data_IF_273457519426
#
_entry.id   IF_273457519426
#
_cell.length_a   1.000
_cell.length_b   1.000
_cell.length_c   1.000
_cell.angle_alpha   90.00
_cell.angle_beta   90.00
_cell.angle_gamma   90.00
#
_symmetry.space_group_name_H-M   'P 1'
#
loop_
_entity.id
_entity.type
_entity.pdbx_description
1 polymer ?
#
# COMPACT_ATOMS: atom_id res chain seq x y z
N UNK A 1 -13.48 -10.15 -26.85
CA UNK A 1 -14.03 -9.38 -26.00
C UNK A 1 -12.73 -7.96 -25.49
N UNK A 2 -12.09 -7.87 -24.68
CA UNK A 2 -11.07 -7.04 -24.82
C UNK A 2 -10.58 -6.01 -25.40
N UNK A 3 -10.19 -6.70 -26.61
CA UNK A 3 -10.41 -5.48 -28.07
C UNK A 3 -11.44 -4.51 -28.31
N UNK A 4 -12.41 -5.30 -28.37
CA UNK A 4 -13.98 -5.03 -28.61
C UNK A 4 -14.08 -3.73 -27.26
N UNK A 5 -14.21 -4.29 -26.48
CA UNK A 5 -14.21 -3.30 -24.97
C UNK A 5 -13.38 -1.88 -25.18
N UNK A 6 -12.47 -2.03 -25.52
CA UNK A 6 -10.87 -0.71 -25.93
C UNK A 6 -11.58 -0.14 -26.89
N UNK A 7 -11.57 -0.81 -28.34
CA UNK A 7 -12.19 0.24 -29.18
C UNK A 7 -13.81 0.54 -28.91
N UNK A 8 -14.26 0.39 -27.89
CA UNK A 8 -15.93 1.12 -27.40
C UNK A 8 -15.43 2.10 -26.81
N UNK A 9 -14.49 1.89 -25.94
CA UNK A 9 -14.00 3.46 -24.98
C UNK A 9 -13.37 4.15 -25.92
N UNK A 10 -12.22 3.90 -26.89
CA UNK A 10 -11.94 4.66 -27.74
C UNK A 10 -12.85 5.63 -28.34
N UNK A 11 -13.81 4.87 -28.67
CA UNK A 11 -14.96 5.64 -29.71
C UNK A 11 -15.86 6.24 -28.86
N UNK A 12 -15.67 6.27 -27.24
CA UNK A 12 -16.32 7.30 -26.85
C UNK A 12 -15.50 8.29 -26.48
N UNK A 13 -14.32 7.94 -25.68
CA UNK A 13 -13.34 9.11 -25.53
C UNK A 13 -13.51 10.54 -26.40
N UNK A 14 -13.39 10.08 -27.84
CA UNK A 14 -13.27 10.51 -29.09
C UNK A 14 -14.45 11.71 -29.23
N UNK A 15 -15.44 11.34 -28.69
CA UNK A 15 -16.86 12.31 -28.41
C UNK A 15 -16.89 12.64 -27.46
N UNK A 16 -15.59 12.36 -26.29
CA UNK A 16 -15.36 13.59 -25.13
C UNK A 16 -16.90 12.64 -24.00
N UNK A 17 -16.66 11.36 -24.23
CA UNK A 17 -17.51 10.90 -23.47
C UNK A 17 -16.72 9.61 -22.83
N UNK A 18 -17.04 9.98 -21.36
CA UNK A 18 -16.27 8.91 -20.43
C UNK A 18 -17.33 8.21 -19.66
N UNK A 19 -16.89 7.15 -19.63
CA UNK A 19 -17.72 5.49 -18.87
C UNK A 19 -18.02 5.62 -17.52
N UNK A 20 -17.26 5.93 -16.70
CA UNK A 20 -17.43 6.07 -15.67
C UNK A 20 -17.33 5.27 -14.35
N UNK A 21 -18.10 4.05 -14.80
CA UNK A 21 -18.53 2.84 -14.10
C UNK A 21 -18.49 1.69 -15.05
N UNK A 22 -17.14 1.42 -14.98
CA UNK A 22 -17.08 0.42 -16.32
C UNK A 22 -16.32 -0.79 -15.07
N UNK A 23 -17.36 -1.94 -15.25
CA UNK A 23 -17.30 -3.41 -14.57
C UNK A 23 -18.12 -4.20 -15.39
N UNK A 24 -17.78 -5.63 -14.86
CA UNK A 24 -18.16 -7.16 -15.55
C UNK A 24 -19.79 -7.32 -16.02
N UNK A 25 -19.91 -6.56 -14.97
CA UNK A 25 -21.99 -5.83 -15.01
C UNK A 25 -22.29 -5.58 -16.47
N UNK A 26 -21.49 -4.53 -16.68
CA UNK A 26 -21.92 -3.12 -18.23
C UNK A 26 -20.69 -3.82 -19.33
N UNK A 27 -20.61 -5.18 -19.54
CA UNK A 27 -20.03 -5.75 -20.75
C UNK A 27 -20.96 -6.72 -21.00
N UNK A 28 -21.44 -6.65 -22.25
CA UNK A 28 -22.43 -7.78 -22.47
C UNK A 28 -21.88 -8.59 -24.16
N UNK A 29 -21.65 -9.91 -24.16
CA UNK A 29 -20.79 -10.67 -25.30
C UNK A 29 -22.33 -11.10 -25.84
N UNK A 30 -22.04 -10.94 -27.27
CA UNK A 30 -23.27 -10.90 -28.02
C UNK A 30 -23.42 -12.90 -28.63
N UNK A 31 -24.62 -12.92 -29.15
CA UNK A 31 -24.17 -14.14 -29.91
C UNK A 31 -23.02 -14.56 -31.11
N UNK A 32 -23.05 -13.82 -31.08
CA UNK A 32 -21.44 -13.43 -32.58
C UNK A 32 -20.05 -13.46 -31.67
N UNK A 33 -20.22 -13.73 -30.68
CA UNK A 33 -18.75 -13.35 -29.71
C UNK A 33 -18.13 -11.75 -29.28
N UNK A 34 -19.10 -10.84 -29.95
CA UNK A 34 -18.08 -9.36 -30.10
C UNK A 34 -18.52 -9.18 -28.46
N UNK A 35 -18.04 -8.32 -27.91
CA UNK A 35 -18.62 -7.74 -26.81
C UNK A 35 -19.03 -5.79 -26.95
N UNK A 36 -19.62 -5.91 -25.71
CA UNK A 36 -20.24 -4.44 -26.36
C UNK A 36 -20.18 -4.01 -24.99
N UNK A 37 -19.86 -2.20 -24.56
CA UNK A 37 -19.64 -2.02 -23.14
C UNK A 37 -21.36 -1.19 -23.32
N UNK A 38 -21.86 -1.53 -21.94
CA UNK A 38 -23.07 -0.72 -21.97
C UNK A 38 -23.43 0.24 -20.56
N UNK A 39 -24.32 1.38 -20.87
CA UNK A 39 -24.46 2.02 -19.44
C UNK A 39 -23.66 3.11 -19.53
N UNK A 40 -23.17 4.04 -20.37
CA UNK A 40 -22.32 4.69 -19.80
C UNK A 40 -22.67 6.02 -19.14
N UNK A 41 -22.48 6.43 -17.81
CA UNK A 41 -22.77 6.38 -16.82
C UNK A 41 -23.53 7.94 -16.50
N UNK A 42 -24.76 7.97 -17.17
CA UNK A 42 -25.73 9.12 -17.30
C UNK A 42 -26.28 9.78 -15.98
N UNK A 43 -25.97 8.65 -14.79
CA UNK A 43 -26.14 8.42 -13.71
C UNK A 43 -25.88 7.83 -12.52
N UNK A 44 -24.88 8.76 -11.81
CA UNK A 44 -24.65 8.49 -10.25
C UNK A 44 -24.04 9.91 -9.75
N UNK A 45 -24.60 10.30 -8.70
CA UNK A 45 -23.68 11.96 -7.70
C UNK A 45 -22.07 11.00 -7.26
N UNK A 46 -21.53 12.16 -6.95
CA UNK A 46 -20.44 12.09 -7.00
C UNK A 46 -20.47 11.83 -5.69
N UNK A 47 -19.25 10.82 -5.50
CA UNK A 47 -18.66 10.64 -3.56
C UNK A 47 -17.57 11.38 -3.58
N UNK A 48 -18.60 12.84 -3.21
CA UNK A 48 -17.28 13.81 -2.55
C UNK A 48 -18.55 15.23 -2.29
N UNK A 49 -19.83 15.04 -2.60
CA UNK A 49 -20.84 16.00 -2.10
C UNK A 49 -22.34 16.03 -1.83
N UNK A 50 -22.37 14.57 -1.52
CA UNK A 50 -23.75 13.67 -0.67
C UNK A 50 -23.94 14.55 0.74
N UNK A 51 -24.47 15.80 0.71
CA UNK A 51 -24.92 16.53 1.70
C UNK A 51 -25.03 15.62 3.30
N UNK A 52 -24.23 16.36 4.12
CA UNK A 52 -24.41 15.28 5.61
C UNK A 52 -25.86 16.26 5.86
N UNK A 53 -26.86 16.89 5.45
CA UNK A 53 -28.10 17.10 5.60
C UNK A 53 -28.93 16.70 4.30
N UNK A 54 -29.79 15.48 4.73
CA UNK A 54 -31.28 15.19 4.67
C UNK A 54 -31.32 13.39 4.25
N UNK A 55 -32.10 13.67 5.30
CA UNK A 55 -33.18 12.51 5.13
C UNK A 55 -33.91 12.38 4.07
N UNK A 56 -33.61 10.93 2.99
CA UNK A 56 -34.83 10.49 2.46
C UNK A 56 -34.16 8.50 2.29
N UNK A 57 -34.70 7.79 2.62
CA UNK A 57 -34.20 6.40 2.38
C UNK A 57 -34.59 6.21 1.05
N UNK A 58 -33.93 6.27 0.16
CA UNK A 58 -34.30 5.72 -1.30
C UNK A 58 -33.15 4.41 -1.67
N UNK A 59 -33.13 3.04 -1.52
CA UNK A 59 -33.08 2.45 -2.34
C UNK A 59 -31.69 1.62 -1.78
N UNK A 60 -31.57 0.52 -0.53
CA UNK A 60 -30.81 -0.82 -0.42
C UNK A 60 -29.46 -0.65 -0.60
N UNK A 61 -29.01 -1.50 0.63
CA UNK A 61 -27.35 -1.76 0.65
C UNK A 61 -26.67 -2.33 -0.46
N UNK A 62 -27.28 -2.67 -1.52
CA UNK A 62 -26.19 -2.95 -2.62
C UNK A 62 -26.12 -3.19 -3.85
N UNK A 63 -26.37 -1.36 -4.02
CA UNK A 63 -25.82 -0.81 -5.19
C UNK A 63 -24.57 0.03 -4.60
N UNK A 64 -23.97 0.16 -4.10
CA UNK A 64 -22.79 0.56 -3.82
C UNK A 64 -21.55 -0.35 -3.57
N UNK A 65 -21.92 -1.42 -3.07
CA UNK A 65 -20.71 -2.07 -2.70
C UNK A 65 -20.49 -3.06 -4.43
N UNK A 66 -20.95 -3.41 -5.22
CA UNK A 66 -19.94 -4.22 -6.51
C UNK A 66 -19.55 -3.21 -7.70
N UNK A 67 -19.49 -1.70 -7.17
CA UNK A 67 -18.66 -0.91 -8.04
C UNK A 67 -17.49 -0.88 -7.57
N UNK A 68 -17.19 -0.94 -6.28
CA UNK A 68 -15.99 -0.08 -5.41
C UNK A 68 -14.46 -0.46 -6.06
N UNK A 69 -14.28 -1.82 -6.49
CA UNK A 69 -12.70 -3.31 -6.45
C UNK A 69 -13.18 -2.42 -7.93
N UNK A 70 -13.11 -1.68 -8.99
CA UNK A 70 -12.46 -1.60 -10.58
C UNK A 70 -12.73 0.03 -10.35
N UNK A 71 -13.04 0.92 -9.11
CA UNK A 71 -12.80 2.78 -9.08
C UNK A 71 -11.12 2.68 -9.37
N UNK A 72 -10.69 3.67 -9.54
CA UNK A 72 -9.32 4.51 -9.69
C UNK A 72 -9.36 5.08 -9.08
N UNK A 73 -7.73 5.39 -8.10
CA UNK A 73 -7.02 5.83 -7.24
C UNK A 73 -7.66 7.33 -7.59
N UNK A 74 -7.82 8.25 -8.17
CA UNK A 74 -8.36 9.27 -8.32
C UNK A 74 -9.82 9.37 -7.84
N UNK A 75 -10.71 8.50 -8.63
CA UNK A 75 -11.96 8.79 -8.16
C UNK A 75 -12.29 7.91 -6.85
N UNK A 76 -11.72 7.71 -5.98
CA UNK A 76 -11.13 7.56 -4.57
C UNK A 76 -11.03 8.63 -3.41
N UNK A 77 -9.14 9.19 -4.38
CA UNK A 77 -9.02 10.44 -3.47
C UNK A 77 -10.04 11.77 -3.52
N UNK A 78 -10.28 12.09 -4.70
CA UNK A 78 -11.12 13.64 -5.32
C UNK A 78 -12.08 13.53 -5.91
N UNK A 79 -12.57 12.18 -6.19
CA UNK A 79 -13.63 12.23 -7.10
C UNK A 79 -13.96 12.33 -8.63
N UNK A 80 -12.72 12.56 -8.75
CA UNK A 80 -12.17 12.60 -10.37
C UNK A 80 -12.71 11.80 -11.42
N UNK A 81 -12.99 11.69 -12.35
CA UNK A 81 -13.61 10.89 -12.87
C UNK A 81 -12.95 11.40 -14.35
N UNK A 82 -12.07 10.95 -15.47
CA UNK A 82 -11.65 11.25 -16.86
C UNK A 82 -11.48 10.11 -17.63
N UNK A 83 -10.87 9.76 -18.48
CA UNK A 83 -10.78 8.48 -19.65
C UNK A 83 -9.63 8.22 -19.10
N UNK A 84 -8.25 8.33 -18.17
CA UNK A 84 -7.66 7.43 -18.05
C UNK A 84 -8.29 6.48 -16.48
N UNK A 85 -9.35 6.94 -15.92
CA UNK A 85 -9.89 6.27 -15.14
C UNK A 85 -10.91 5.29 -15.37
N UNK A 86 -11.05 5.51 -16.90
CA UNK A 86 -11.69 4.07 -17.62
C UNK A 86 -10.96 3.44 -17.95
N UNK A 87 -9.58 3.45 -18.39
CA UNK A 87 -8.27 2.91 -18.48
C UNK A 87 -8.03 1.94 -17.41
N UNK A 88 -8.20 2.67 -15.85
CA UNK A 88 -7.36 1.66 -15.07
C UNK A 88 -8.87 1.29 -14.62
N UNK A 89 -9.85 0.92 -14.57
CA UNK A 89 -11.04 0.30 -14.90
C UNK A 89 -11.27 -0.67 -15.44
N UNK A 90 -10.57 -0.70 -17.25
CA UNK A 90 -10.20 -1.85 -17.74
C UNK A 90 -9.51 -2.84 -17.55
N UNK A 91 -8.24 -2.52 -16.45
CA UNK A 91 -7.04 -2.71 -16.50
C UNK A 91 -7.58 -4.17 -15.40
N UNK A 92 -8.32 -3.45 -14.27
CA UNK A 92 -8.71 -4.15 -12.99
C UNK A 92 -9.55 -5.06 -13.27
N UNK A 93 -10.07 -5.05 -14.81
CA UNK A 93 -11.09 -5.89 -15.79
C UNK A 93 -10.59 -6.76 -15.86
N UNK A 94 -9.38 -6.69 -17.01
CA UNK A 94 -8.23 -7.69 -17.21
C UNK A 94 -7.66 -8.41 -16.62
N UNK A 95 -7.30 -7.59 -15.83
CA UNK A 95 -6.99 -8.75 -14.24
C UNK A 95 -7.43 -9.68 -14.09
N UNK A 96 -9.15 -9.13 -13.04
CA UNK A 96 -9.92 -9.98 -13.01
C UNK A 96 -9.83 -11.40 -13.88
N UNK A 97 -10.54 -11.41 -15.53
CA UNK A 97 -10.72 -11.75 -16.35
C UNK A 97 -9.49 -12.88 -16.91
N UNK A 98 -8.63 -12.36 -16.44
CA UNK A 98 -6.96 -13.20 -17.08
C UNK A 98 -6.31 -13.91 -15.65
N UNK A 99 -6.89 -13.87 -14.39
CA UNK A 99 -6.73 -14.28 -13.39
C UNK A 99 -7.37 -15.17 -12.16
N UNK A 100 -8.75 -14.78 -13.12
CA UNK A 100 -10.08 -14.94 -11.71
C UNK A 100 -10.06 -14.45 -10.41
N UNK A 101 -9.46 -13.62 -10.23
CA UNK A 101 -9.13 -12.25 -8.86
C UNK A 101 -8.87 -11.29 -9.36
N UNK A 102 -9.80 -10.69 -8.40
CA UNK A 102 -9.63 -8.69 -8.15
C UNK A 102 -7.86 -8.51 -8.09
N UNK A 103 -7.52 -7.38 -8.46
CA UNK A 103 -6.27 -6.74 -8.31
C UNK A 103 -5.93 -6.43 -6.72
N UNK A 104 -7.17 -5.98 -6.11
CA UNK A 104 -7.43 -5.73 -4.71
C UNK A 104 -8.72 -6.34 -4.40
N UNK A 105 -8.63 -7.22 -2.88
CA UNK A 105 -9.72 -7.57 -2.82
C UNK A 105 -9.84 -7.30 -0.72
N UNK A 106 -10.99 -7.28 -0.30
CA UNK A 106 -10.65 -7.31 1.54
C UNK A 106 -12.01 -7.36 1.68
N UNK A 107 -12.35 -7.53 2.74
CA UNK A 107 -13.76 -8.21 3.48
C UNK A 107 -14.58 -6.20 3.80
N UNK A 108 -13.55 -5.35 4.15
CA UNK A 108 -13.97 -3.93 4.17
C UNK A 108 -13.75 -2.57 3.06
N UNK A 109 -15.05 -2.39 3.13
CA UNK A 109 -15.07 -0.89 1.91
C UNK A 109 -14.18 -0.19 1.89
N UNK A 110 -13.44 0.19 2.92
CA UNK A 110 -12.90 1.31 3.46
C UNK A 110 -10.86 1.42 3.17
N UNK A 111 -10.99 -0.51 3.50
CA UNK A 111 -10.06 -0.92 3.40
C UNK A 111 -9.43 -1.10 1.99
N UNK A 112 -10.48 -1.86 1.00
CA UNK A 112 -10.45 -1.87 -0.56
C UNK A 112 -10.08 -0.11 -1.25
N UNK A 113 -11.00 0.66 -0.50
CA UNK A 113 -10.80 2.25 -1.54
C UNK A 113 -9.08 2.34 -0.87
N UNK A 114 -8.50 1.88 0.18
CA UNK A 114 -7.12 2.15 0.57
C UNK A 114 -6.09 1.45 -0.55
N UNK A 115 -6.49 0.34 -0.96
CA UNK A 115 -5.92 -0.10 -1.45
C UNK A 115 -5.56 0.36 -3.09
N UNK A 116 -7.38 0.89 -3.42
CA UNK A 116 -7.52 1.02 -5.01
C UNK A 116 -6.30 2.76 -4.76
N UNK A 117 -6.36 3.21 -3.94
CA UNK A 117 -5.58 4.16 -3.89
C UNK A 117 -4.12 4.50 -3.49
N UNK A 118 -3.66 3.44 -3.15
CA UNK A 118 -2.48 3.37 -2.70
C UNK A 118 -1.61 2.19 -2.97
N UNK A 119 -2.24 1.07 -2.87
CA UNK A 119 -1.21 -0.09 -2.68
C UNK A 119 -0.96 -0.82 -4.50
N UNK A 120 0.61 -1.29 -4.59
CA UNK A 120 0.44 -1.56 -5.92
C UNK A 120 -0.01 -2.65 -6.67
N UNK A 121 -0.46 -2.42 -7.36
CA UNK A 121 -1.45 -4.20 -8.01
C UNK A 121 -0.43 -4.98 -7.71
N UNK A 122 -0.55 -6.05 -7.68
CA UNK A 122 -0.01 -7.30 -8.21
C UNK A 122 0.23 -7.47 -9.88
N UNK A 123 0.98 -7.81 -10.10
CA UNK A 123 1.52 -8.33 -11.40
C UNK A 123 0.74 -9.57 -11.73
N UNK A 124 0.01 -9.88 -12.92
CA UNK A 124 -0.28 -10.80 -13.68
C UNK A 124 0.05 -12.39 -13.74
N UNK A 125 1.24 -12.11 -13.58
CA UNK A 125 2.76 -13.59 -13.45
C UNK A 125 2.88 -13.95 -12.34
N UNK A 126 2.60 -12.82 -11.79
CA UNK A 126 2.73 -13.75 -10.10
C UNK A 126 0.89 -14.67 -9.74
N UNK A 127 0.13 -13.88 -10.14
CA UNK A 127 -0.74 -14.35 -9.65
C UNK A 127 -0.95 -15.85 -10.54
N UNK A 128 -0.96 -15.89 -12.08
CA UNK A 128 -1.15 -16.26 -12.79
C UNK A 128 0.50 -16.90 -13.64
N UNK A 129 1.55 -18.13 -12.98
CA UNK A 129 2.62 -18.07 -13.58
C UNK A 129 2.37 -18.72 -15.05
N UNK A 130 3.14 -18.22 -16.21
CA UNK A 130 2.62 -18.33 -17.82
C UNK A 130 2.00 -17.77 -18.63
N UNK A 131 1.60 -16.55 -17.98
CA UNK A 131 1.08 -15.55 -18.93
C UNK A 131 2.22 -14.77 -19.53
N UNK A 132 2.04 -13.92 -20.42
CA UNK A 132 2.86 -13.34 -21.67
C UNK A 132 3.58 -12.25 -20.71
N UNK A 133 4.61 -11.78 -21.10
CA UNK A 133 5.51 -10.45 -20.36
C UNK A 133 4.75 -8.88 -21.12
N UNK A 134 4.27 -9.25 -22.17
CA UNK A 134 3.53 -8.14 -22.84
C UNK A 134 2.22 -7.80 -22.10
N UNK A 135 1.61 -9.07 -21.87
CA UNK A 135 0.27 -8.55 -21.24
C UNK A 135 0.28 -8.11 -19.69
N UNK A 136 1.50 -8.69 -19.34
CA UNK A 136 1.28 -8.36 -17.57
C UNK A 136 2.05 -6.74 -17.95
N UNK A 137 2.47 -6.59 -18.73
CA UNK A 137 3.24 -4.78 -18.67
C UNK A 137 2.05 -4.15 -19.16
N UNK A 138 0.92 -4.64 -20.05
CA UNK A 138 -0.19 -3.53 -20.23
C UNK A 138 -1.32 -3.43 -19.00
N UNK A 139 -1.20 -5.03 -18.65
CA UNK A 139 -2.30 -4.47 -17.33
C UNK A 139 -1.52 -3.74 -16.23
N UNK A 140 -0.25 -4.14 -15.96
CA UNK A 140 0.50 -3.10 -15.06
C UNK A 140 0.45 -1.43 -15.36
N UNK A 141 0.38 -1.28 -16.59
CA UNK A 141 0.59 -0.03 -16.89
C UNK A 141 -0.71 0.63 -16.85
N UNK A 142 -1.86 0.33 -17.08
CA UNK A 142 -3.05 0.03 -17.09
C UNK A 142 -3.63 0.17 -15.19
N UNK A 143 -2.95 -0.18 -14.20
CA UNK A 143 -3.35 -0.17 -13.11
C UNK A 143 -2.03 0.82 -12.48
N UNK A 144 -1.28 1.60 -13.00
CA UNK A 144 -0.47 2.70 -12.46
C UNK A 144 -1.22 3.95 -11.34
N UNK A 145 -1.08 4.26 -10.41
CA UNK A 145 -2.03 5.11 -9.50
C UNK A 145 -2.04 6.41 -9.89
N UNK A 146 -0.97 6.62 -10.23
CA UNK A 146 -0.79 7.92 -10.93
C UNK A 146 -1.00 8.10 -12.23
N UNK A 147 -2.47 8.53 -12.90
CA UNK A 147 -3.10 8.75 -14.30
C UNK A 147 -2.14 8.74 -15.33
N UNK A 148 -0.93 9.66 -15.51
CA UNK A 148 -0.20 10.32 -16.28
C UNK A 148 0.71 9.21 -16.87
N UNK A 149 0.61 7.94 -15.75
CA UNK A 149 1.81 6.85 -15.84
C UNK A 149 1.12 5.43 -17.09
N UNK A 150 -0.17 6.04 -16.89
CA UNK A 150 -1.31 4.92 -17.65
C UNK A 150 -1.38 5.49 -19.20
N UNK A 151 -1.80 4.44 -20.19
CA UNK A 151 -1.62 4.95 -21.44
C UNK A 151 -1.85 6.20 -21.80
N UNK A 152 -1.75 6.96 -22.58
CA UNK A 152 -2.19 8.42 -22.79
C UNK A 152 -3.86 8.35 -23.27
N UNK A 153 -4.16 7.50 -24.01
CA UNK A 153 -5.07 7.35 -24.53
C UNK A 153 -5.74 5.48 -24.59
N UNK A 154 -7.36 5.35 -25.12
CA UNK A 154 -7.79 3.70 -25.15
C UNK A 154 -7.33 3.53 -26.47
N UNK A 155 -6.89 4.13 -27.56
CA UNK A 155 -6.19 3.69 -28.82
C UNK A 155 -4.87 3.16 -28.90
N UNK A 156 -4.01 3.89 -28.08
CA UNK A 156 -2.79 3.51 -27.07
C UNK A 156 -2.39 2.20 -26.42
N UNK A 157 -3.57 1.82 -25.70
CA UNK A 157 -3.87 0.75 -25.31
C UNK A 157 -4.14 -0.33 -26.04
N UNK A 158 -5.05 0.02 -27.17
CA UNK A 158 -5.60 -0.97 -27.70
C UNK A 158 -4.26 -1.67 -28.99
N UNK A 159 -3.59 -0.45 -29.36
CA UNK A 159 -2.16 -1.23 -30.43
C UNK A 159 -1.57 -1.84 -29.30
N UNK A 160 -0.99 -1.30 -27.91
CA UNK A 160 -0.35 -2.26 -26.68
C UNK A 160 -1.00 -4.01 -26.93
N UNK A 161 -2.65 -4.11 -26.80
CA UNK A 161 -2.83 -5.63 -26.74
C UNK A 161 -3.25 -5.93 -27.96
N UNK A 162 -2.85 -5.27 -29.23
CA UNK A 162 -2.94 -6.21 -30.74
C UNK A 162 -1.12 -6.37 -31.16
N UNK A 163 -0.90 -6.24 -29.97
CA UNK A 163 0.93 -6.24 -30.05
C UNK A 163 2.00 -5.13 -30.55
N UNK A 164 1.32 -4.01 -30.73
CA UNK A 164 1.73 -2.83 -32.08
C UNK A 164 3.17 -2.32 -31.42
N UNK A 165 4.45 -2.95 -32.01
CA UNK A 165 5.63 -2.04 -31.14
C UNK A 165 5.30 -0.38 -31.54
N UNK A 166 4.67 0.30 -31.43
CA UNK A 166 4.24 1.71 -31.05
C UNK A 166 4.14 2.59 -29.48
N UNK A 167 5.28 3.09 -29.11
CA UNK A 167 5.69 3.73 -27.99
C UNK A 167 4.79 5.10 -28.37
N UNK A 168 3.55 5.16 -27.19
CA UNK A 168 3.03 6.40 -27.15
C UNK A 168 3.80 7.44 -26.79
N UNK A 169 5.15 7.48 -26.82
CA UNK A 169 5.65 8.71 -26.54
C UNK A 169 5.89 8.99 -25.26
N UNK A 170 5.37 7.68 -24.15
CA UNK A 170 5.61 7.73 -22.64
C UNK A 170 6.20 6.51 -22.16
N UNK A 171 6.96 6.22 -23.19
CA UNK A 171 7.82 4.70 -22.79
C UNK A 171 7.50 3.52 -22.10
N UNK A 172 7.15 2.16 -22.93
CA UNK A 172 7.12 1.20 -21.66
C UNK A 172 7.80 1.13 -20.52
N UNK A 173 7.40 1.24 -19.54
CA UNK A 173 8.30 0.97 -18.05
C UNK A 173 9.65 -0.18 -18.30
N UNK A 174 10.55 1.16 -18.84
CA UNK A 174 11.63 -0.03 -18.87
C UNK A 174 12.57 0.00 -17.74
N UNK A 175 12.00 -0.56 -16.77
CA UNK A 175 12.51 -1.65 -16.00
C UNK A 175 13.65 -2.43 -16.51
N UNK A 176 14.33 -1.91 -17.03
CA UNK A 176 15.88 -2.90 -17.59
C UNK A 176 16.06 -3.75 -16.78
N UNK A 177 15.72 -5.05 -17.01
CA UNK A 177 16.82 -6.43 -16.75
C UNK A 177 17.17 -6.63 -15.54
N UNK A 178 16.40 -7.10 -14.41
CA UNK A 178 16.81 -8.47 -13.78
C UNK A 178 15.76 -8.83 -12.90
N UNK A 179 15.20 -9.79 -14.02
CA UNK A 179 13.98 -11.05 -13.82
C UNK A 179 14.43 -12.09 -15.02
N UNK A 180 15.73 -12.12 -15.09
CA UNK A 180 16.43 -13.59 -15.88
C UNK A 180 15.98 -14.50 -14.64
N UNK A 181 15.45 -15.40 -14.53
CA UNK A 181 15.44 -16.83 -13.54
C UNK A 181 16.60 -16.93 -12.82
N UNK A 182 16.63 -17.21 -11.85
CA UNK A 182 17.57 -17.40 -10.50
C UNK A 182 16.58 -17.52 -9.16
N UNK A 183 16.11 -18.65 -8.63
CA UNK A 183 16.14 -18.66 -7.16
C UNK A 183 16.67 -17.40 -6.45
N UNK A 184 16.54 -16.78 -5.56
CA UNK A 184 17.42 -15.83 -4.77
C UNK A 184 18.55 -17.06 -4.10
N UNK A 185 19.68 -17.62 -4.76
CA UNK A 185 20.95 -17.53 -3.93
C UNK A 185 21.61 -16.19 -3.74
N UNK A 186 21.19 -16.36 -2.21
CA UNK A 186 21.92 -15.54 -1.39
C UNK A 186 23.31 -14.95 -1.70
N UNK A 187 23.82 -14.33 -2.35
CA UNK A 187 24.93 -13.53 -2.46
C UNK A 187 25.68 -13.21 -1.49
N UNK A 188 26.78 -13.27 -0.99
CA UNK A 188 26.91 -12.37 0.17
C UNK A 188 27.81 -11.14 0.22
N UNK A 189 27.12 -9.79 0.34
CA UNK A 189 27.49 -8.49 -0.24
C UNK A 189 26.05 -7.42 -0.72
N UNK A 190 25.11 -8.11 -1.01
CA UNK A 190 24.42 -6.57 -1.09
C UNK A 190 23.73 -6.15 0.01
N UNK A 191 23.78 -5.14 0.77
CA UNK A 191 22.91 -4.00 1.66
C UNK A 191 21.77 -4.32 1.61
N UNK A 192 21.26 -4.36 3.02
CA UNK A 192 19.43 -4.55 3.15
C UNK A 192 19.07 -3.02 2.31
N UNK A 193 17.83 -2.99 1.68
CA UNK A 193 17.84 -1.96 0.58
C UNK A 193 16.53 -1.79 0.97
N UNK A 194 15.57 -2.99 1.98
CA UNK A 194 14.53 -2.84 2.19
C UNK A 194 13.98 -3.82 3.64
N UNK A 195 13.07 -3.35 3.89
CA UNK A 195 13.31 -3.55 6.06
C UNK A 195 11.95 -3.29 6.30
N UNK A 196 11.01 -4.60 6.99
CA UNK A 196 10.20 -4.82 8.14
C UNK A 196 10.53 -4.70 9.32
N UNK A 197 9.40 -4.27 10.14
CA UNK A 197 9.70 -3.90 11.47
C UNK A 197 8.24 -4.75 11.93
N UNK A 198 8.30 -5.93 12.54
CA UNK A 198 7.09 -6.51 13.23
C UNK A 198 7.02 -5.86 14.46
N UNK A 199 5.22 -5.24 14.67
CA UNK A 199 5.20 -5.15 16.00
C UNK A 199 5.91 -5.47 17.45
N UNK A 200 6.33 -4.34 18.00
CA UNK A 200 7.53 -4.57 19.40
C UNK A 200 6.72 -6.05 20.29
N UNK A 201 7.86 -6.45 20.93
CA UNK A 201 6.94 -7.37 22.06
C UNK A 201 6.70 -6.52 23.27
N UNK A 202 5.79 -6.61 23.84
CA UNK A 202 5.74 -5.54 24.90
C UNK A 202 6.05 -6.79 26.50
N UNK A 203 7.50 -6.52 26.87
CA UNK A 203 8.09 -7.22 27.81
C UNK A 203 7.66 -7.00 29.17
N UNK A 204 6.49 -5.96 29.31
CA UNK A 204 6.02 -5.34 30.83
C UNK A 204 5.39 -6.77 31.29
N UNK A 205 4.71 -7.47 30.42
CA UNK A 205 3.60 -8.42 31.02
C UNK A 205 2.61 -7.98 31.54
N UNK A 206 1.96 -6.63 31.05
CA UNK A 206 0.94 -6.26 31.71
C UNK A 206 0.37 -5.96 29.88
N UNK A 207 -0.91 -6.74 29.43
CA UNK A 207 -1.34 -6.30 28.17
C UNK A 207 -2.15 -4.56 28.62
N UNK A 208 -2.22 -4.07 29.21
CA UNK A 208 -2.59 -2.49 29.07
C UNK A 208 -0.97 -1.85 28.52
N UNK A 209 0.07 -2.35 28.29
CA UNK A 209 1.35 -1.58 28.11
C UNK A 209 1.51 -1.82 26.56
N UNK A 210 0.53 -2.66 25.95
CA UNK A 210 0.44 -3.03 24.83
C UNK A 210 0.72 -1.63 23.48
N UNK A 211 -0.04 -0.77 24.13
CA UNK A 211 -0.03 0.86 23.52
C UNK A 211 1.21 1.37 23.13
N UNK A 212 2.27 1.05 23.97
CA UNK A 212 3.71 1.23 24.14
C UNK A 212 4.23 0.93 23.52
N UNK A 213 4.39 -0.17 23.01
CA UNK A 213 5.26 -1.19 22.13
C UNK A 213 4.74 -0.88 20.96
N UNK A 214 3.28 -1.03 20.05
CA UNK A 214 2.94 -0.40 19.20
C UNK A 214 3.05 1.22 18.88
N UNK A 215 3.00 1.70 19.78
CA UNK A 215 3.21 2.82 19.29
C UNK A 215 4.84 3.42 19.00
N UNK A 216 5.62 2.46 19.86
CA UNK A 216 6.90 2.80 19.75
C UNK A 216 7.62 2.18 18.16
N UNK A 217 7.12 1.15 18.24
CA UNK A 217 6.99 0.73 16.30
C UNK A 217 6.41 1.21 15.38
N UNK A 218 5.72 2.15 15.74
CA UNK A 218 4.92 3.03 14.68
C UNK A 218 6.02 4.58 14.59
N UNK A 219 6.24 5.15 15.59
CA UNK A 219 6.94 5.71 15.87
C UNK A 219 8.66 5.59 14.83
N UNK A 220 9.19 4.50 14.87
CA UNK A 220 10.53 4.07 14.21
C UNK A 220 10.27 3.76 13.29
N UNK A 221 8.82 3.21 12.48
CA UNK A 221 8.42 3.12 11.04
C UNK A 221 8.68 4.70 10.58
N UNK A 222 8.19 5.23 11.39
CA UNK A 222 7.68 7.07 10.27
C UNK A 222 8.87 7.39 10.29
N UNK A 223 10.20 7.41 11.53
CA UNK A 223 11.30 7.71 11.46
C UNK A 223 11.94 7.22 9.96
N UNK A 224 12.43 5.75 10.11
CA UNK A 224 12.84 5.30 9.06
C UNK A 224 12.43 5.45 7.94
N UNK A 225 11.04 5.23 7.29
CA UNK A 225 10.41 5.91 6.37
C UNK A 225 10.64 7.24 5.63
N UNK A 226 11.55 8.52 6.47
CA UNK A 226 12.25 9.39 6.09
C UNK A 226 13.45 9.18 5.14
N UNK A 227 14.18 7.95 4.85
CA UNK A 227 15.31 7.43 4.27
C UNK A 227 14.89 7.31 2.90
N UNK A 228 14.82 8.21 1.94
CA UNK A 228 14.51 7.53 0.48
C UNK A 228 14.92 6.18 -0.07
N UNK A 229 16.66 6.56 0.85
CA UNK A 229 17.24 4.95 0.35
C UNK A 229 16.92 4.04 0.57
N UNK A 230 15.93 3.93 1.64
CA UNK A 230 15.64 2.50 2.39
C UNK A 230 14.07 2.71 2.56
N UNK A 231 13.61 1.03 1.68
CA UNK A 231 12.06 1.13 1.75
C UNK A 231 11.58 0.13 2.85
N UNK A 232 11.13 1.17 3.85
CA UNK A 232 10.53 0.68 5.08
C UNK A 232 9.00 -0.05 4.53
N UNK A 233 8.51 -1.38 5.06
CA UNK A 233 7.20 -1.49 5.11
C UNK A 233 6.38 -0.75 6.11
N UNK A 234 4.99 -0.29 5.56
CA UNK A 234 4.00 0.29 6.30
C UNK A 234 3.76 -0.56 8.14
N UNK A 235 3.38 0.32 8.50
CA UNK A 235 2.74 -0.60 10.44
C UNK A 235 1.55 -1.55 9.48
N UNK A 236 0.62 -0.72 9.01
CA UNK A 236 -0.43 -1.42 8.71
C UNK A 236 -0.02 -3.15 8.14
N UNK A 237 1.29 -3.44 7.16
CA UNK A 237 1.22 -4.60 6.61
C UNK A 237 2.23 -5.74 7.73
N UNK A 238 2.44 -4.68 8.92
CA UNK A 238 3.69 -5.13 9.57
C UNK A 238 2.92 -5.46 10.53
N UNK A 239 1.65 -5.54 11.18
CA UNK A 239 1.01 -5.63 12.05
C UNK A 239 -0.34 -6.57 11.69
N UNK A 240 -0.14 -7.21 10.48
CA UNK A 240 -0.52 -7.86 10.19
C UNK A 240 -0.29 -9.78 10.85
N UNK A 241 1.11 -9.35 11.59
CA UNK A 241 1.73 -10.22 12.07
C UNK A 241 1.70 -10.23 13.33
N UNK A 242 1.13 -9.50 13.87
CA UNK A 242 0.84 -9.29 15.69
C UNK A 242 0.20 -10.59 16.27
N UNK A 243 0.87 -11.38 16.93
CA UNK A 243 0.72 -12.75 17.66
C UNK A 243 0.45 -13.65 16.76
N UNK A 244 1.22 -13.38 15.80
CA UNK A 244 2.07 -14.70 14.78
C UNK A 244 3.28 -14.84 14.58
N UNK A 245 3.77 -15.47 14.68
CA UNK A 245 5.15 -16.06 14.71
C UNK A 245 6.04 -16.98 13.57
N UNK A 246 5.04 -15.86 12.12
CA UNK A 246 6.07 -17.26 10.71
C UNK A 246 7.54 -16.88 10.91
N UNK A 247 8.36 -18.06 10.69
CA UNK A 247 9.23 -17.95 10.21
C UNK A 247 9.81 -16.90 9.44
N UNK A 248 11.14 -16.24 10.43
CA UNK A 248 11.62 -14.61 9.45
C UNK A 248 12.03 -15.26 7.88
N UNK A 249 12.02 -16.24 7.23
CA UNK A 249 12.12 -16.81 6.07
C UNK A 249 10.56 -16.44 5.00
N UNK A 250 9.46 -16.79 5.81
CA UNK A 250 8.48 -16.37 5.40
C UNK A 250 7.96 -15.19 5.11
N UNK A 251 8.04 -14.26 6.49
CA UNK A 251 8.35 -12.91 6.51
C UNK A 251 8.63 -12.41 4.96
N UNK A 252 9.71 -12.48 5.18
CA UNK A 252 10.65 -12.05 4.31
C UNK A 252 10.54 -11.96 2.93
N UNK A 253 9.64 -13.09 2.43
CA UNK A 253 9.43 -13.97 1.32
C UNK A 253 8.45 -13.06 0.67
N UNK A 254 7.06 -12.89 1.80
CA UNK A 254 5.76 -12.08 2.05
C UNK A 254 5.49 -10.96 1.95
N UNK A 255 6.54 -10.18 2.05
CA UNK A 255 6.63 -8.68 2.45
C UNK A 255 8.24 -8.30 1.08
N UNK A 256 8.61 -9.10 0.73
CA UNK A 256 9.79 -9.27 -0.16
C UNK A 256 10.79 -8.05 0.27
N UNK A 257 11.47 -8.09 1.67
CA UNK A 257 12.36 -7.49 2.50
C UNK A 257 13.71 -8.32 2.55
N UNK A 258 14.56 -7.19 2.57
CA UNK A 258 16.22 -7.99 2.57
C UNK A 258 16.37 -7.84 4.40
N UNK A 259 16.03 -7.08 5.20
CA UNK A 259 15.97 -7.29 6.13
C UNK A 259 14.70 -6.91 7.48
N UNK A 260 14.77 -7.59 8.60
CA UNK A 260 13.53 -7.43 9.37
C UNK A 260 14.70 -7.24 10.72
N UNK A 261 13.73 -6.11 11.40
CA UNK A 261 14.27 -5.12 12.79
C UNK A 261 12.88 -6.02 13.68
N UNK A 262 13.80 -6.93 14.28
CA UNK A 262 13.13 -7.36 15.62
C UNK A 262 13.15 -5.87 16.85
N UNK A 263 12.39 -6.40 17.53
CA UNK A 263 12.34 -6.01 19.03
C UNK A 263 11.51 -5.84 19.73
N UNK A 264 11.81 -5.21 21.48
CA UNK A 264 11.02 -5.27 22.50
C UNK A 264 10.59 -3.56 23.12
N UNK A 265 9.75 -3.31 23.67
CA UNK A 265 9.44 -2.18 24.34
C UNK A 265 9.15 -2.90 26.03
N UNK A 266 9.90 -2.11 26.69
CA UNK A 266 9.39 -1.87 28.53
C UNK A 266 9.13 -0.53 28.97
N UNK A 267 8.05 -0.49 29.39
CA UNK A 267 7.65 0.95 30.27
C UNK A 267 7.96 0.47 31.35
N UNK A 268 8.83 0.74 32.70
CA UNK A 268 8.50 0.42 34.28
C UNK A 268 8.73 1.86 34.84
N UNK A 269 7.51 2.30 35.04
CA UNK A 269 7.13 3.74 35.78
C UNK A 269 8.39 4.78 35.02
N UNK A 270 8.78 5.69 35.02
CA UNK A 270 9.29 6.68 34.09
C UNK A 270 10.45 5.77 33.32
N UNK A 271 11.40 5.00 33.57
CA UNK A 271 12.27 4.11 32.75
C UNK A 271 11.93 3.06 31.69
N UNK A 272 12.30 3.80 30.40
CA UNK A 272 11.96 2.93 29.23
C UNK A 272 13.58 2.35 28.72
N UNK A 273 13.12 0.90 28.20
CA UNK A 273 13.79 -0.15 27.47
C UNK A 273 13.48 -0.08 26.09
N UNK A 274 14.26 -0.43 25.64
CA UNK A 274 13.93 -0.81 23.89
C UNK A 274 15.00 -1.42 23.66
N UNK A 275 14.94 -2.57 23.22
CA UNK A 275 15.95 -3.72 22.22
C UNK A 275 15.57 -3.97 21.44
N UNK A 276 16.49 -3.73 20.59
CA UNK A 276 16.51 -4.11 18.58
C UNK A 276 16.85 -4.87 18.38
N UNK A 277 17.16 -5.54 17.32
CA UNK A 277 17.68 -6.58 16.87
C UNK A 277 17.62 -6.65 15.09
N UNK A 278 18.68 -6.19 13.99
CA UNK A 278 18.78 -6.15 12.42
C UNK A 278 18.71 -7.82 12.41
N UNK A 279 18.00 -7.97 11.61
CA UNK A 279 18.37 -9.76 10.74
C UNK A 279 18.30 -9.51 9.54
N UNK A 280 18.72 -10.50 9.05
CA UNK A 280 18.93 -10.79 7.63
C UNK A 280 18.16 -11.79 7.10
N UNK A 281 17.74 -11.74 5.85
CA UNK A 281 16.48 -13.21 5.12
C UNK A 281 17.43 -14.34 5.38
N UNK A 282 18.42 -14.81 5.99
CA UNK A 282 19.16 -15.84 5.94
C UNK A 282 19.17 -16.20 7.47
N UNK A 283 18.68 -15.36 8.12
CA UNK A 283 18.42 -15.53 9.83
C UNK A 283 19.78 -15.65 10.45
N UNK A 284 20.60 -14.37 9.80
CA UNK A 284 21.94 -13.66 10.97
C UNK A 284 21.27 -12.61 11.53
N UNK A 285 21.67 -12.82 12.44
CA UNK A 285 22.06 -11.58 12.98
C UNK A 285 23.18 -10.27 12.97
N UNK A 286 22.77 -9.77 12.48
CA UNK A 286 23.69 -8.85 12.00
C UNK A 286 24.06 -7.61 12.87
N UNK A 287 23.40 -7.51 13.96
CA UNK A 287 23.39 -6.45 15.05
C UNK A 287 22.05 -6.55 15.72
N UNK A 288 22.83 -6.27 17.17
CA UNK A 288 21.54 -6.15 18.56
C UNK A 288 21.81 -5.25 19.51
N UNK A 289 21.17 -4.32 19.73
CA UNK A 289 21.43 -3.25 20.72
C UNK A 289 20.27 -3.09 21.67
N UNK A 290 20.50 -2.74 22.96
CA UNK A 290 19.33 -2.46 23.96
C UNK A 290 19.97 -0.99 24.83
N UNK A 291 18.94 0.17 24.55
CA UNK A 291 18.67 1.03 25.04
C UNK A 291 17.97 1.91 26.40
N UNK A 292 18.68 2.93 27.04
CA UNK A 292 17.50 2.95 28.04
C UNK A 292 17.82 4.18 28.66
N UNK A 293 16.27 5.01 28.56
CA UNK A 293 16.02 6.33 29.40
C UNK A 293 15.02 6.71 29.95
N UNK A 294 15.30 7.65 30.36
CA UNK A 294 13.85 8.15 31.34
C UNK A 294 12.81 8.78 30.56
N UNK A 295 11.87 8.69 30.62
CA UNK A 295 10.14 9.02 29.46
C UNK A 295 10.19 10.49 29.20
N UNK A 296 10.85 10.94 29.66
CA UNK A 296 11.35 12.42 28.73
C UNK A 296 11.54 12.98 27.81
N UNK A 297 12.82 11.91 28.17
CA UNK A 297 13.97 11.80 26.53
C UNK A 297 13.28 10.52 25.66
N UNK A 298 12.06 10.03 25.66
CA UNK A 298 11.78 9.34 24.61
C UNK A 298 11.89 9.51 23.25
N UNK A 299 11.63 10.61 22.95
CA UNK A 299 11.86 11.03 21.74
C UNK A 299 13.02 11.13 21.11
N UNK A 300 14.20 11.19 22.18
CA UNK A 300 15.82 11.81 21.77
C UNK A 300 16.17 9.64 21.79
N UNK A 301 15.09 9.30 22.62
CA UNK A 301 15.73 7.45 22.76
C UNK A 301 15.30 7.09 21.28
N UNK A 302 14.07 7.51 20.65
CA UNK A 302 12.99 6.96 19.35
C UNK A 302 14.46 7.25 18.26
N UNK A 303 15.03 8.39 18.42
CA UNK A 303 15.75 9.23 16.95
C UNK A 303 17.10 8.51 17.44
N UNK A 304 17.62 8.16 18.66
CA UNK A 304 19.02 7.34 18.83
C UNK A 304 19.03 5.91 18.43
N UNK A 305 17.26 5.48 18.51
CA UNK A 305 17.60 3.93 17.49
C UNK A 305 17.59 4.16 16.31
N UNK A 306 16.47 4.76 16.18
CA UNK A 306 16.45 5.06 14.14
C UNK A 306 17.41 5.22 13.57
N UNK A 307 18.38 6.21 14.02
CA UNK A 307 19.49 6.13 13.48
C UNK A 307 20.59 4.78 13.76
N UNK A 308 20.49 4.62 14.89
CA UNK A 308 21.52 2.99 14.39
C UNK A 308 21.27 2.33 14.06
N UNK A 309 19.93 1.96 13.77
CA UNK A 309 19.42 0.78 12.61
C UNK A 309 19.67 1.63 11.38
N UNK A 310 19.65 2.95 10.89
CA UNK A 310 20.28 3.47 9.55
C UNK A 310 21.57 2.96 9.19
N UNK A 311 22.46 3.58 10.26
CA UNK A 311 24.13 3.37 10.45
C UNK A 311 25.03 1.59 10.45
N UNK A 312 23.78 1.03 10.94
CA UNK A 312 24.10 -0.15 10.77
C UNK A 312 23.22 -1.08 9.39
N UNK A 313 22.82 -0.29 8.72
CA UNK A 313 22.25 -1.13 7.05
C UNK A 313 22.92 -0.01 6.39
N UNK A 314 24.20 0.37 6.86
CA UNK A 314 24.79 0.79 5.82
C UNK A 314 24.33 1.95 4.37
N UNK A 315 23.22 2.40 5.05
CA UNK A 315 22.66 3.44 4.29
C UNK A 315 23.34 4.66 3.76
N UNK A 316 23.67 5.49 2.51
CA UNK A 316 24.03 6.68 2.71
C UNK A 316 22.37 7.77 2.77
N UNK A 317 22.50 8.05 4.32
CA UNK A 317 21.52 9.46 4.64
C UNK A 317 22.30 10.63 4.64
N UNK A 318 21.47 11.02 3.62
CA UNK A 318 21.94 12.82 3.15
C UNK A 318 21.42 13.62 4.59
N UNK A 319 22.63 14.94 4.62
CA UNK A 319 22.17 15.49 5.48
C UNK A 319 21.29 16.41 5.82
N UNK A 320 20.16 16.14 5.32
CA UNK A 320 18.93 16.87 5.20
C UNK A 320 18.15 15.74 6.01
N UNK A 321 18.19 14.32 5.25
CA UNK A 321 17.44 13.09 6.16
C UNK A 321 18.11 13.33 7.70
N UNK A 322 19.08 13.08 7.89
CA UNK A 322 19.95 13.12 9.52
C UNK A 322 19.59 14.06 10.45
N UNK A 323 19.33 15.71 9.69
CA UNK A 323 18.41 16.51 10.56
C UNK A 323 17.21 16.17 10.51
N UNK A 324 16.12 15.66 9.55
CA UNK A 324 14.91 15.48 10.07
C UNK A 324 14.38 14.01 11.42
N UNK A 325 15.82 13.17 10.95
CA UNK A 325 15.97 12.09 12.18
C UNK A 325 15.96 12.81 13.55
N UNK A 326 17.09 14.01 13.24
CA UNK A 326 17.62 14.33 14.82
C UNK A 326 16.69 15.21 15.66
N UNK A 327 15.93 15.78 14.86
CA UNK A 327 14.90 16.99 15.52
C UNK A 327 13.65 16.68 16.38
N UNK A 328 14.37 15.59 17.82
CA UNK A 328 13.05 15.66 18.86
C UNK A 328 13.63 16.31 19.98
N UNK A 329 13.13 17.29 20.85
CA UNK A 329 13.54 17.93 21.85
C UNK A 329 12.71 16.74 23.09
N UNK A 330 12.97 17.41 24.37
CA UNK A 330 12.82 16.55 25.57
C UNK A 330 10.94 17.39 25.36
N UNK A 331 10.02 15.78 25.42
CA UNK A 331 9.11 16.18 25.93
C UNK A 331 7.93 16.13 26.96
N UNK A 332 7.06 16.59 27.30
CA UNK A 332 5.70 15.83 28.73
C UNK A 332 5.66 14.77 28.53
N UNK A 333 6.27 13.94 29.25
CA UNK A 333 5.90 12.17 29.50
C UNK A 333 4.27 12.37 29.28
N UNK A 334 3.35 12.79 29.70
CA UNK A 334 2.04 12.52 29.79
C UNK A 334 1.26 12.95 28.25
N UNK A 335 1.83 14.07 28.19
CA UNK A 335 1.62 14.11 26.87
C UNK A 335 1.80 13.18 25.94
N UNK A 336 3.06 12.51 26.02
CA UNK A 336 3.48 11.43 24.63
C UNK A 336 2.96 10.24 25.26
N UNK A 337 2.83 9.58 26.61
CA UNK A 337 1.94 8.85 26.88
C UNK A 337 0.37 8.86 26.08
N UNK A 338 0.18 9.76 26.63
CA UNK A 338 -1.43 10.60 25.77
C UNK A 338 -1.56 10.08 24.18
N UNK A 339 -0.66 10.45 23.45
CA UNK A 339 -0.61 10.41 22.15
C UNK A 339 -0.28 9.37 21.73
N UNK A 340 0.56 8.07 22.32
CA UNK A 340 0.93 6.83 21.94
C UNK A 340 -0.71 6.11 22.41
N UNK A 341 -1.29 6.57 23.06
CA UNK A 341 -2.71 5.88 23.84
C UNK A 341 -3.68 6.17 22.73
N UNK A 342 -3.29 7.66 22.19
CA UNK A 342 -4.77 8.15 21.32
C UNK A 342 -4.00 7.28 20.18
N UNK A 343 -2.97 7.07 19.25
CA UNK A 343 -2.33 6.41 17.89
C UNK A 343 -2.77 5.36 18.43
N UNK A 344 -2.77 4.32 19.39
CA UNK A 344 -2.97 3.22 20.01
C UNK A 344 -4.46 2.74 19.08
N UNK A 345 -5.34 3.51 19.53
CA UNK A 345 -7.07 2.99 19.94
C UNK A 345 -7.33 3.90 18.49
N UNK A 346 -6.85 4.81 17.88
CA UNK A 346 -6.91 5.44 16.44
C UNK A 346 -6.75 3.88 15.51
N UNK A 347 -5.83 3.58 16.11
CA UNK A 347 -5.50 2.20 14.96
C UNK A 347 -6.13 0.95 15.20
N UNK A 348 -7.66 1.17 16.43
CA UNK A 348 -8.21 -0.31 16.68
C UNK A 348 -9.41 0.11 15.57
N UNK A 349 -9.72 1.25 15.19
CA UNK A 349 -10.04 1.17 14.16
C UNK A 349 -11.74 0.26 14.50
N UNK A 350 -11.91 0.93 15.70
CA UNK A 350 -13.97 0.95 16.33
C UNK A 350 -14.52 2.25 16.62
N UNK A 351 -15.34 2.07 16.14
CA UNK A 351 -16.50 3.51 16.40
C UNK A 351 -16.06 4.37 17.71
N UNK A 352 -16.19 3.07 19.11
CA UNK A 352 -15.87 3.44 20.40
C UNK A 352 -14.36 3.97 20.22
N UNK A 353 -13.40 3.29 19.95
CA UNK A 353 -11.74 3.63 19.95
C UNK A 353 -11.65 4.53 19.40
N UNK A 354 -11.77 5.10 18.08
CA UNK A 354 -11.42 6.43 17.27
C UNK A 354 -12.44 7.44 18.57
N UNK A 355 -13.81 7.94 19.05
CA UNK A 355 -13.79 8.81 20.07
C UNK A 355 -12.91 8.44 21.04
N UNK A 356 -12.49 7.68 21.54
CA UNK A 356 -11.85 7.13 22.93
C UNK A 356 -10.70 8.04 22.93
N UNK A 357 -9.83 8.14 21.25
CA UNK A 357 -8.62 8.40 20.44
C UNK A 357 -8.64 9.69 21.12
N UNK A 358 -9.79 10.82 20.23
CA UNK A 358 -10.09 12.10 20.83
C UNK A 358 -9.89 13.03 21.59
N UNK A 359 -10.15 12.01 22.93
CA UNK A 359 -10.16 12.46 24.69
C UNK A 359 -8.81 12.21 25.35
N UNK A 360 -7.90 11.27 24.62
CA UNK A 360 -6.90 11.57 25.36
C UNK A 360 -6.15 12.54 23.82
#
# INVERSE_FOLDING_TARGET
>A
MVLDVTEGLQSAHEKGIVHRDLKPGNIIITPRGRAKVLDFGLARVTPGTASLTQSNPISGPSALVGTVPYMSPEQVRDGRVDASSDLYALGALLFEMTTGRRPFACDDVLSLLYQIAHEPAPLLRVVRPGLSAELDTVVARCLEKAPLRRFSDAGALLRALRGDSSDDGRGLPTRASSFAGGAPESGPGRGIQSLVMPPFENRSGDPTQEFFADGMTDALIADLAQIAALRVISRTSAMRFKGTHPPLSKLARDLRVDGVVEGSALRVGDRVRITVQLVDVADRSLWAKSYERGLTDILALQSDVAHAIADEIRIQVTPDERARLRSKGAVNPAAHVAYLQGSFLWNRFTGESVKEAIRR
#
